data_IF_068631967968
#
_entry.id   IF_068631967968
#
_cell.length_a   1.000
_cell.length_b   1.000
_cell.length_c   1.000
_cell.angle_alpha   90.00
_cell.angle_beta   90.00
_cell.angle_gamma   90.00
#
_symmetry.space_group_name_H-M   'P 1'
#
loop_
_entity.id
_entity.type
_entity.pdbx_description
1 polymer ?
#
# COMPACT_ATOMS: atom_id res chain seq x y z
N UNK A 1 -4.74 8.38 -4.26
CA UNK A 1 -4.88 9.81 -3.68
C UNK A 1 -6.26 9.43 -2.89
N UNK A 2 -7.60 9.24 -2.71
CA UNK A 2 -8.50 9.69 -2.09
C UNK A 2 -8.73 7.92 -1.41
N UNK A 3 -8.26 6.94 -1.96
CA UNK A 3 -8.86 6.04 -0.60
C UNK A 3 -7.30 5.70 0.45
N UNK A 4 -6.19 6.18 -0.23
CA UNK A 4 -4.97 6.23 0.88
C UNK A 4 -5.70 6.89 1.94
N UNK A 5 -5.89 8.41 1.95
CA UNK A 5 -6.61 8.93 2.91
C UNK A 5 -7.50 8.54 3.71
N UNK A 6 -8.38 8.10 2.83
CA UNK A 6 -9.50 6.82 3.84
C UNK A 6 -9.08 6.13 4.45
N UNK A 7 -8.26 4.74 4.34
CA UNK A 7 -7.84 4.44 4.85
C UNK A 7 -7.04 4.51 6.29
N UNK A 8 -5.87 5.52 6.21
CA UNK A 8 -5.72 6.39 6.51
C UNK A 8 -6.32 6.86 8.01
N UNK A 9 -7.60 7.73 7.91
CA UNK A 9 -8.68 8.01 8.32
C UNK A 9 -9.54 7.10 9.33
N UNK A 10 -9.56 5.86 8.93
CA UNK A 10 -10.47 4.87 9.42
C UNK A 10 -9.83 4.16 10.74
N UNK A 11 -8.02 3.59 10.37
CA UNK A 11 -7.45 3.15 11.26
C UNK A 11 -7.30 4.48 12.03
N UNK A 12 -7.45 6.10 11.93
CA UNK A 12 -6.74 6.77 13.17
C UNK A 12 -7.52 6.49 14.55
N UNK A 13 -9.10 6.33 13.90
CA UNK A 13 -10.24 6.28 14.90
C UNK A 13 -9.42 5.26 15.82
N UNK A 14 -8.77 4.22 15.54
CA UNK A 14 -8.26 3.08 16.48
C UNK A 14 -7.26 3.42 17.64
N UNK A 15 -5.85 3.70 16.62
CA UNK A 15 -4.43 3.66 16.33
C UNK A 15 -3.91 4.99 15.81
N UNK A 16 -3.35 6.09 16.03
CA UNK A 16 -2.65 7.09 15.12
C UNK A 16 -1.15 6.89 14.47
N UNK A 17 -0.41 5.74 15.46
CA UNK A 17 0.77 5.25 14.87
C UNK A 17 0.21 4.03 14.07
N UNK A 18 -0.39 3.45 14.15
CA UNK A 18 -0.78 2.24 13.08
C UNK A 18 -1.29 3.11 11.45
N UNK A 19 -2.03 3.96 11.58
CA UNK A 19 -2.80 4.85 10.51
C UNK A 19 -1.60 5.40 10.01
N UNK A 20 -0.20 6.10 10.78
CA UNK A 20 0.54 6.61 10.20
C UNK A 20 1.64 5.71 9.56
N UNK A 21 1.68 4.24 10.07
CA UNK A 21 2.64 3.50 9.82
C UNK A 21 2.24 2.85 8.38
N UNK A 22 0.54 2.88 8.03
CA UNK A 22 0.26 1.93 7.12
C UNK A 22 0.14 3.34 5.96
N UNK A 23 -0.05 4.34 6.13
CA UNK A 23 -0.22 5.49 5.22
C UNK A 23 1.25 5.59 4.38
N UNK A 24 2.64 5.30 4.79
CA UNK A 24 3.64 5.53 4.18
C UNK A 24 4.09 3.98 3.63
N UNK A 25 3.42 2.57 3.84
CA UNK A 25 4.06 1.48 3.16
C UNK A 25 3.31 1.62 2.12
N UNK A 26 2.45 2.06 1.62
CA UNK A 26 1.51 1.94 0.06
C UNK A 26 2.51 2.85 -0.84
N UNK A 27 2.41 3.64 -0.33
CA UNK A 27 4.12 4.96 -1.19
C UNK A 27 5.26 4.39 -1.13
N UNK A 28 5.98 3.71 -0.72
CA UNK A 28 6.76 2.87 -0.27
C UNK A 28 7.13 2.11 -1.26
N UNK A 29 6.05 0.93 -1.56
CA UNK A 29 5.57 -0.04 -2.23
C UNK A 29 5.27 0.04 -3.86
N UNK A 30 4.80 1.58 -4.08
CA UNK A 30 4.58 1.93 -5.05
C UNK A 30 5.97 2.42 -5.94
N UNK A 31 7.00 2.95 -5.34
CA UNK A 31 8.23 3.39 -5.41
C UNK A 31 9.18 2.57 -6.34
N UNK A 32 9.23 0.66 -5.29
CA UNK A 32 9.42 -0.20 -6.27
C UNK A 32 9.42 -0.29 -7.30
N UNK A 33 8.49 0.18 -7.60
CA UNK A 33 7.86 -0.57 -8.83
C UNK A 33 8.54 0.40 -10.12
N UNK A 34 9.01 1.20 -9.97
CA UNK A 34 9.83 2.11 -10.94
C UNK A 34 11.66 1.34 -10.86
N UNK A 35 12.01 0.84 -10.31
CA UNK A 35 12.80 -0.06 -10.69
C UNK A 35 12.44 -1.82 -10.79
N UNK A 36 11.64 -2.41 -10.23
CA UNK A 36 11.06 -3.25 -10.49
C UNK A 36 9.34 -3.62 -11.53
N UNK A 37 9.06 -3.28 -11.98
CA UNK A 37 7.52 -3.13 -12.53
C UNK A 37 7.02 -4.89 -12.52
N UNK A 38 7.43 -5.89 -12.13
CA UNK A 38 6.81 -7.14 -12.23
C UNK A 38 7.19 -7.73 -10.84
N UNK A 39 7.03 -7.26 -9.61
CA UNK A 39 7.25 -7.47 -8.26
C UNK A 39 6.17 -8.24 -7.80
N UNK A 40 5.51 -7.04 -8.62
CA UNK A 40 3.45 -7.58 -7.73
C UNK A 40 3.50 -9.35 -8.69
N UNK A 41 2.51 -10.19 -7.68
CA UNK A 41 1.83 -11.45 -8.94
C UNK A 41 0.71 -10.73 -9.89
N UNK A 42 0.69 -11.52 -10.73
CA UNK A 42 -1.13 -11.41 -11.46
C UNK A 42 -1.98 -11.13 -11.20
N UNK A 43 -2.73 -9.99 -11.31
CA UNK A 43 -3.88 -9.50 -10.49
C UNK A 43 -4.94 -10.45 -10.78
N UNK A 44 -6.08 -10.52 -9.95
CA UNK A 44 -7.45 -10.93 -10.12
C UNK A 44 -8.38 -10.35 -11.00
N UNK A 45 -7.85 -8.91 -11.17
CA UNK A 45 -8.76 -8.11 -12.98
C UNK A 45 -7.24 -8.08 -13.95
N UNK A 46 -7.85 -8.89 -14.78
CA UNK A 46 -7.16 -8.80 -16.04
C UNK A 46 -6.42 -7.79 -16.45
N UNK A 47 -5.50 -8.18 -16.86
CA UNK A 47 -4.47 -7.27 -17.25
C UNK A 47 -3.61 -6.25 -15.75
N UNK A 48 -4.04 -6.34 -14.78
CA UNK A 48 -3.63 -5.98 -13.32
C UNK A 48 -2.51 -7.13 -12.92
N UNK A 49 -1.89 -6.33 -11.85
CA UNK A 49 -0.76 -7.19 -11.00
C UNK A 49 -0.78 -6.34 -9.38
N UNK A 50 -1.12 -7.58 -8.33
CA UNK A 50 -1.16 -7.15 -7.03
C UNK A 50 0.23 -7.11 -6.05
N UNK A 51 0.53 -5.67 -5.96
CA UNK A 51 1.73 -6.13 -4.81
C UNK A 51 1.17 -5.78 -3.34
N UNK A 52 1.56 -6.99 -2.78
CA UNK A 52 1.54 -6.88 -1.27
C UNK A 52 2.20 -5.70 -0.75
N UNK A 53 1.72 -4.81 -0.27
CA UNK A 53 2.66 -3.95 0.55
C UNK A 53 3.25 -4.66 1.87
N UNK A 54 4.63 -4.53 1.89
CA UNK A 54 5.14 -5.89 3.03
C UNK A 54 5.36 -5.15 4.20
N UNK A 55 4.46 -5.96 5.69
CA UNK A 55 4.65 -5.83 6.96
C UNK A 55 6.13 -6.34 7.43
N UNK A 56 7.12 -4.91 7.51
CA UNK A 56 8.31 -4.82 8.08
C UNK A 56 7.42 -4.60 9.69
N UNK A 57 8.23 -5.48 10.67
CA UNK A 57 7.88 -5.43 11.79
C UNK A 57 8.49 -4.07 12.26
#
# INVERSE_FOLDING_TARGET
MRHLVYIRQHIEKDSEPNAALVASRIPEAVELLQSHPEIGRPGRVVGTRELVAPQNP
#
